data_IF_151001199593
#
_entry.id   IF_151001199593
#
_cell.length_a   1.000
_cell.length_b   1.000
_cell.length_c   1.000
_cell.angle_alpha   90.00
_cell.angle_beta   90.00
_cell.angle_gamma   90.00
#
_symmetry.space_group_name_H-M   'P 1'
#
loop_
_entity.id
_entity.type
_entity.pdbx_description
1 polymer ?
#
# COMPACT_ATOMS: atom_id res chain seq x y z
N UNK A 1 -14.25 28.79 -13.09
CA UNK A 1 -14.84 27.65 -13.89
C UNK A 1 -13.82 27.44 -14.63
N UNK A 2 -12.82 27.81 -15.54
CA UNK A 2 -11.72 27.54 -16.16
C UNK A 2 -10.90 26.25 -15.85
N UNK A 3 -10.77 25.76 -14.23
CA UNK A 3 -10.46 24.64 -13.72
C UNK A 3 -11.51 23.53 -14.06
N UNK A 4 -12.64 23.69 -13.23
CA UNK A 4 -13.61 22.91 -13.52
C UNK A 4 -13.73 22.19 -15.05
N UNK A 5 -13.25 22.79 -16.19
CA UNK A 5 -13.55 22.81 -17.56
C UNK A 5 -12.62 21.80 -17.95
N UNK A 6 -11.20 21.92 -17.32
CA UNK A 6 -10.19 21.46 -17.48
C UNK A 6 -10.42 19.79 -16.87
N UNK A 7 -10.63 19.97 -15.75
CA UNK A 7 -10.75 18.90 -15.09
C UNK A 7 -12.12 18.03 -15.91
N UNK A 8 -13.09 18.41 -16.25
CA UNK A 8 -13.91 17.59 -17.40
C UNK A 8 -13.55 17.01 -18.08
N UNK A 9 -12.65 17.71 -18.81
CA UNK A 9 -12.32 17.81 -20.49
C UNK A 9 -11.13 16.21 -19.90
N UNK A 10 -10.34 16.37 -19.02
CA UNK A 10 -9.32 15.30 -18.42
C UNK A 10 -10.31 13.69 -18.40
N UNK A 11 -11.23 14.19 -17.73
CA UNK A 11 -11.88 13.00 -17.37
C UNK A 11 -12.32 12.62 -18.32
N UNK A 12 -12.83 12.95 -19.07
CA UNK A 12 -13.75 12.73 -20.47
C UNK A 12 -12.38 11.99 -21.04
N UNK A 13 -11.58 12.43 -21.51
CA UNK A 13 -10.54 11.80 -22.48
C UNK A 13 -10.08 10.60 -22.12
N UNK A 14 -9.89 10.37 -20.48
CA UNK A 14 -9.54 9.31 -19.80
C UNK A 14 -10.56 7.78 -19.98
N UNK A 15 -11.63 8.48 -19.71
CA UNK A 15 -12.86 7.32 -20.00
C UNK A 15 -13.16 7.35 -21.81
N UNK A 16 -12.75 8.09 -22.49
CA UNK A 16 -12.89 7.44 -23.43
C UNK A 16 -11.32 6.55 -24.13
N UNK A 17 -10.35 6.79 -23.76
CA UNK A 17 -9.30 5.58 -23.40
C UNK A 17 -9.48 4.47 -23.15
N UNK A 18 -10.24 4.89 -21.81
CA UNK A 18 -10.60 3.27 -20.87
C UNK A 18 -11.47 2.11 -22.40
N UNK A 19 -12.56 3.20 -22.73
CA UNK A 19 -13.54 2.72 -23.65
C UNK A 19 -12.73 2.04 -24.57
N UNK A 20 -12.18 2.68 -25.38
CA UNK A 20 -11.12 2.18 -26.80
C UNK A 20 -9.75 1.00 -26.24
N UNK A 21 -9.50 1.11 -25.03
CA UNK A 21 -8.23 0.04 -24.52
C UNK A 21 -9.14 -1.22 -24.03
N UNK A 22 -10.37 -1.36 -23.64
CA UNK A 22 -11.53 -2.18 -23.08
C UNK A 22 -11.93 -3.04 -24.90
N UNK A 23 -11.85 -1.90 -25.57
CA UNK A 23 -12.63 -2.83 -26.97
C UNK A 23 -11.52 -3.41 -27.48
N UNK A 24 -10.48 -2.45 -27.47
CA UNK A 24 -8.86 -3.12 -28.22
C UNK A 24 -8.31 -4.75 -27.44
N UNK A 25 -8.49 -4.86 -25.93
CA UNK A 25 -8.34 -5.68 -25.51
C UNK A 25 -8.75 -6.91 -25.64
N UNK A 26 -10.25 -6.71 -25.83
CA UNK A 26 -11.13 -7.68 -25.74
C UNK A 26 -11.56 -8.61 -26.90
N UNK A 27 -11.51 -7.77 -27.85
CA UNK A 27 -11.82 -8.07 -29.79
C UNK A 27 -10.96 -9.42 -29.94
N UNK A 28 -9.78 -9.75 -29.35
CA UNK A 28 -9.42 -11.16 -29.95
C UNK A 28 -10.05 -11.84 -29.53
N UNK A 29 -10.35 -12.18 -28.11
CA UNK A 29 -11.54 -13.02 -27.43
C UNK A 29 -13.26 -13.13 -27.75
N UNK A 30 -13.39 -12.22 -28.81
CA UNK A 30 -15.04 -12.01 -29.01
C UNK A 30 -14.63 -12.55 -30.45
N UNK A 31 -13.26 -12.27 -31.17
CA UNK A 31 -13.45 -12.84 -32.44
C UNK A 31 -13.42 -14.21 -32.50
N UNK A 32 -12.28 -15.19 -31.42
CA UNK A 32 -12.23 -16.18 -31.20
C UNK A 32 -13.75 -17.40 -31.21
N UNK A 33 -14.05 -16.12 -30.32
CA UNK A 33 -15.62 -16.83 -29.72
C UNK A 33 -16.43 -16.98 -31.33
N UNK A 34 -16.39 -15.78 -31.86
CA UNK A 34 -16.98 -15.92 -32.92
C UNK A 34 -16.70 -16.96 -33.83
N UNK A 35 -15.81 -17.07 -34.53
CA UNK A 35 -14.77 -17.90 -35.17
C UNK A 35 -14.98 -19.92 -34.98
N UNK A 36 -15.31 -19.87 -33.49
CA UNK A 36 -15.87 -21.35 -32.72
C UNK A 36 -17.42 -21.46 -32.90
N UNK A 37 -18.05 -20.06 -32.93
CA UNK A 37 -19.07 -20.15 -33.17
C UNK A 37 -19.66 -20.55 -34.90
N UNK A 38 -18.56 -20.45 -35.70
CA UNK A 38 -19.16 -19.87 -37.08
C UNK A 38 -19.92 -18.61 -37.53
N UNK A 39 -19.90 -17.96 -36.56
CA UNK A 39 -20.81 -16.93 -36.95
C UNK A 39 -19.91 -16.04 -37.22
N UNK A 40 -20.39 -15.11 -38.26
CA UNK A 40 -19.73 -13.93 -38.79
C UNK A 40 -20.49 -12.73 -37.77
N UNK A 41 -19.43 -11.98 -37.33
CA UNK A 41 -19.65 -10.77 -36.57
C UNK A 41 -20.08 -9.31 -37.27
N UNK A 42 -20.60 -8.61 -37.70
CA UNK A 42 -20.75 -7.30 -37.66
C UNK A 42 -20.01 -6.10 -36.80
N UNK A 43 -19.51 -5.39 -37.28
CA UNK A 43 -18.72 -4.32 -36.39
C UNK A 43 -19.25 -3.83 -35.33
N UNK A 44 -20.57 -3.60 -35.48
CA UNK A 44 -21.44 -2.81 -34.09
C UNK A 44 -21.86 -3.98 -33.26
N UNK A 45 -21.55 -4.94 -33.47
CA UNK A 45 -21.76 -6.34 -32.93
C UNK A 45 -20.47 -6.49 -31.93
N UNK A 46 -19.45 -6.19 -32.61
CA UNK A 46 -18.42 -6.69 -32.21
C UNK A 46 -18.08 -5.58 -30.97
N UNK A 47 -18.39 -4.10 -31.29
CA UNK A 47 -18.08 -3.37 -30.10
C UNK A 47 -19.32 -3.26 -28.81
N UNK A 48 -20.16 -4.09 -29.46
CA UNK A 48 -21.57 -4.46 -27.95
C UNK A 48 -20.56 -5.25 -27.23
N UNK A 49 -20.25 -6.42 -28.15
CA UNK A 49 -19.74 -7.86 -27.67
C UNK A 49 -19.00 -7.74 -26.32
N UNK A 50 -17.65 -6.81 -27.18
CA UNK A 50 -16.35 -6.12 -26.10
C UNK A 50 -16.61 -5.30 -24.60
N UNK A 51 -17.96 -4.97 -24.85
CA UNK A 51 -17.98 -4.06 -24.15
C UNK A 51 -19.42 -4.81 -22.83
N UNK A 52 -19.77 -5.63 -22.99
CA UNK A 52 -20.80 -6.95 -22.29
C UNK A 52 -20.15 -8.07 -22.22
N UNK A 53 -18.92 -8.35 -22.20
CA UNK A 53 -18.59 -9.79 -21.47
C UNK A 53 -18.51 -10.16 -20.42
N UNK A 54 -19.04 -11.05 -20.13
CA UNK A 54 -19.12 -11.80 -18.31
C UNK A 54 -17.43 -11.87 -18.01
N UNK A 55 -16.44 -12.05 -18.94
CA UNK A 55 -15.67 -12.07 -17.65
C UNK A 55 -14.25 -11.61 -18.84
N UNK A 56 -14.44 -9.94 -19.10
CA UNK A 56 -13.41 -9.41 -20.01
C UNK A 56 -11.88 -9.37 -19.61
N UNK A 57 -10.76 -9.23 -20.76
CA UNK A 57 -9.85 -8.78 -20.12
C UNK A 57 -9.55 -7.40 -19.52
N UNK A 58 -10.43 -6.31 -20.00
CA UNK A 58 -10.38 -5.20 -19.29
C UNK A 58 -11.78 -4.82 -19.03
N UNK A 59 -12.31 -4.81 -18.29
CA UNK A 59 -13.77 -3.87 -17.74
C UNK A 59 -14.27 -3.45 -18.34
N UNK A 60 -15.31 -2.48 -19.42
CA UNK A 60 -15.37 -1.81 -19.46
C UNK A 60 -15.81 -0.79 -18.58
N UNK A 61 -16.08 0.82 -18.34
CA UNK A 61 -15.99 1.65 -17.01
C UNK A 61 -17.67 1.46 -16.58
N UNK A 62 -18.07 1.72 -17.57
CA UNK A 62 -19.73 0.97 -16.65
C UNK A 62 -20.13 -0.37 -16.25
N UNK A 63 -19.56 -1.14 -16.61
CA UNK A 63 -19.22 -2.83 -16.28
C UNK A 63 -18.69 -2.80 -14.61
N UNK A 64 -17.57 -1.87 -14.42
CA UNK A 64 -17.39 -1.83 -13.08
C UNK A 64 -17.88 -0.61 -12.49
N UNK A 65 -18.93 0.08 -12.72
CA UNK A 65 -20.06 0.96 -12.01
C UNK A 65 -21.03 0.07 -11.31
N UNK A 66 -21.84 -0.97 -12.66
CA UNK A 66 -22.53 -2.02 -11.89
C UNK A 66 -22.29 -2.85 -10.97
N UNK A 67 -21.00 -3.78 -11.12
CA UNK A 67 -20.26 -4.87 -10.50
C UNK A 67 -19.69 -3.79 -9.02
N UNK A 68 -19.81 -2.99 -8.44
CA UNK A 68 -19.66 -1.69 -7.59
C UNK A 68 -20.73 -1.52 -7.00
N UNK A 69 -21.80 -1.23 -7.68
CA UNK A 69 -22.80 -1.48 -7.39
C UNK A 69 -23.69 -2.59 -6.67
N UNK A 70 -23.71 -3.65 -7.28
CA UNK A 70 -23.90 -5.36 -7.31
C UNK A 70 -23.36 -5.81 -5.98
N UNK A 71 -21.51 -5.44 -5.66
CA UNK A 71 -21.10 -5.74 -4.63
C UNK A 71 -21.25 -5.06 -3.09
N UNK A 72 -21.62 -3.70 -3.41
CA UNK A 72 -21.77 -2.79 -2.56
C UNK A 72 -22.90 -3.21 -1.74
N UNK A 73 -24.00 -2.68 -2.72
CA UNK A 73 -25.12 -2.71 -2.00
C UNK A 73 -26.37 -3.59 -2.15
N UNK A 74 -26.26 -4.18 -3.44
CA UNK A 74 -27.11 -5.65 -3.21
C UNK A 74 -26.96 -6.81 -2.46
N UNK A 75 -25.14 -7.23 -2.02
CA UNK A 75 -24.85 -8.01 -1.14
C UNK A 75 -24.60 -7.67 0.24
N UNK A 76 -25.02 -8.45 1.03
CA UNK A 76 -25.12 -8.24 2.25
C UNK A 76 -23.62 -8.70 2.57
N UNK A 77 -23.21 -7.40 3.74
CA UNK A 77 -21.97 -7.12 4.59
C UNK A 77 -21.04 -8.24 5.06
N UNK A 78 -21.39 -9.25 5.21
CA UNK A 78 -20.68 -10.61 5.69
C UNK A 78 -20.62 -11.04 4.55
N UNK A 79 -21.26 -11.08 3.54
CA UNK A 79 -20.63 -12.38 2.37
C UNK A 79 -19.43 -11.90 2.07
N UNK A 80 -18.61 -13.23 1.67
CA UNK A 80 -17.70 -13.18 1.18
C UNK A 80 -17.37 -12.78 -0.40
N UNK A 81 -18.82 -12.54 -0.94
CA UNK A 81 -18.56 -12.03 -2.43
C UNK A 81 -18.91 -10.55 -2.39
N UNK A 82 -19.00 -9.45 -1.00
CA UNK A 82 -19.29 -8.10 -0.64
C UNK A 82 -17.78 -7.37 -0.72
N UNK A 83 -17.74 -6.14 -1.63
CA UNK A 83 -16.68 -5.42 -1.42
C UNK A 83 -16.18 -4.67 -0.10
N UNK A 84 -17.29 -4.84 0.72
CA UNK A 84 -17.61 -3.90 1.60
C UNK A 84 -16.51 -5.14 2.86
N UNK A 85 -17.14 -6.28 2.65
CA UNK A 85 -16.40 -7.25 3.38
C UNK A 85 -14.85 -7.63 3.30
N UNK A 86 -14.76 -7.63 1.67
CA UNK A 86 -12.84 -7.68 1.45
C UNK A 86 -12.50 -6.05 1.83
N UNK A 87 -12.72 -4.70 1.50
CA UNK A 87 -11.88 -3.91 2.22
C UNK A 87 -12.06 -3.87 4.00
N UNK A 88 -13.22 -4.31 4.71
CA UNK A 88 -12.39 -4.14 6.32
C UNK A 88 -11.39 -5.09 6.62
N UNK A 89 -11.43 -6.36 5.42
CA UNK A 89 -10.23 -7.35 5.62
C UNK A 89 -8.87 -6.58 5.15
N UNK A 90 -9.06 -5.99 4.48
CA UNK A 90 -7.62 -5.42 3.70
C UNK A 90 -7.54 -4.09 4.91
N UNK A 91 -8.35 -3.75 5.05
CA UNK A 91 -8.19 -2.02 5.97
C UNK A 91 -8.19 -2.55 7.64
N UNK A 92 -8.15 -3.91 8.28
CA UNK A 92 -8.17 -4.10 9.39
C UNK A 92 -6.23 -5.06 9.73
N UNK A 93 -6.36 -5.58 8.62
CA UNK A 93 -4.95 -6.00 8.19
C UNK A 93 -3.68 -5.19 8.02
N UNK A 94 -4.03 -4.29 7.03
CA UNK A 94 -3.62 -2.71 7.08
C UNK A 94 -2.71 -2.21 8.23
N UNK A 95 -4.02 -2.51 9.07
CA UNK A 95 -4.36 -1.07 10.38
C UNK A 95 -2.98 -2.01 11.39
N UNK A 96 -3.19 -3.20 11.28
CA UNK A 96 -2.43 -4.29 12.09
C UNK A 96 -1.25 -4.19 11.78
N UNK A 97 -1.23 -4.39 10.47
CA UNK A 97 0.41 -4.23 10.35
C UNK A 97 1.41 -3.20 10.41
N UNK A 98 0.58 -1.65 10.17
CA UNK A 98 0.89 -1.10 10.25
C UNK A 98 1.03 -0.71 11.81
N UNK A 99 0.46 -0.84 13.02
CA UNK A 99 0.85 -0.35 14.05
C UNK A 99 1.95 -1.35 14.50
N UNK A 100 2.37 -2.91 14.53
CA UNK A 100 3.10 -3.26 14.63
C UNK A 100 4.29 -2.87 14.15
N UNK A 101 4.28 -2.68 12.45
CA UNK A 101 5.80 -1.91 12.07
C UNK A 101 6.10 -0.70 12.69
N UNK A 102 4.99 -0.10 12.83
CA UNK A 102 5.41 1.47 13.60
C UNK A 102 6.44 0.83 14.46
N UNK A 103 5.66 0.20 15.78
CA UNK A 103 6.40 -0.20 16.84
C UNK A 103 7.83 -0.71 16.67
N UNK A 104 7.49 -1.67 16.00
CA UNK A 104 8.81 -2.64 15.99
C UNK A 104 10.28 -1.19 15.63
N UNK A 105 9.76 -0.69 14.50
CA UNK A 105 10.52 0.62 13.71
C UNK A 105 10.96 1.35 14.75
N UNK A 106 10.19 2.09 15.74
CA UNK A 106 10.45 2.88 16.53
C UNK A 106 11.21 2.31 17.38
N UNK A 107 11.14 1.10 18.46
CA UNK A 107 11.87 0.30 19.44
C UNK A 107 13.51 0.06 18.59
N UNK A 108 13.30 -0.42 17.22
CA UNK A 108 14.54 -0.81 16.73
C UNK A 108 15.89 0.92 16.50
N UNK A 109 14.71 1.94 16.62
CA UNK A 109 15.62 2.64 16.06
C UNK A 109 16.26 3.34 17.08
N UNK A 110 15.29 3.31 18.13
CA UNK A 110 16.02 3.84 19.50
C UNK A 110 17.53 3.18 20.01
N UNK A 111 17.35 1.45 20.00
CA UNK A 111 18.20 0.99 20.04
C UNK A 111 19.48 1.19 18.96
N UNK A 112 19.01 1.46 17.85
CA UNK A 112 20.24 2.01 16.92
C UNK A 112 21.25 3.43 17.56
N UNK A 113 19.88 4.17 18.04
CA UNK A 113 20.49 5.40 18.42
C UNK A 113 21.37 5.27 19.80
N UNK A 114 20.98 4.14 20.69
CA UNK A 114 21.48 4.46 21.86
C UNK A 114 22.98 3.09 22.07
N UNK A 115 22.95 2.57 21.18
CA UNK A 115 24.05 1.23 21.16
C UNK A 115 25.09 1.63 19.89
N UNK A 116 26.12 1.94 19.53
CA UNK A 116 26.84 1.76 18.65
C UNK A 116 26.93 0.04 17.81
N UNK A 117 27.42 -0.70 18.49
CA UNK A 117 27.33 -2.04 17.93
C UNK A 117 25.77 -2.33 16.93
N UNK A 118 24.48 -1.96 17.99
CA UNK A 118 23.58 -2.24 16.82
C UNK A 118 23.49 -1.38 15.47
N UNK A 119 24.00 -0.05 15.88
CA UNK A 119 23.99 0.79 14.73
C UNK A 119 24.57 0.20 13.53
N UNK A 120 26.04 -0.29 13.80
CA UNK A 120 26.52 -0.79 12.78
C UNK A 120 26.63 -2.38 11.89
N UNK A 121 25.92 -2.93 12.64
CA UNK A 121 25.09 -4.25 12.66
C UNK A 121 23.94 -3.96 12.06
N UNK A 122 22.83 -3.46 12.39
CA UNK A 122 21.28 -3.75 12.08
C UNK A 122 21.23 -2.39 11.34
N UNK A 123 21.80 -1.55 11.07
CA UNK A 123 21.07 0.21 10.01
C UNK A 123 21.77 -0.43 8.73
N UNK A 124 22.96 -1.14 7.98
CA UNK A 124 23.15 -1.73 7.01
C UNK A 124 21.93 -2.67 6.84
N UNK A 125 21.63 -3.46 7.49
CA UNK A 125 20.34 -4.29 6.51
C UNK A 125 19.17 -3.77 6.78
N UNK A 126 19.03 -2.81 7.94
CA UNK A 126 17.67 -2.07 7.53
C UNK A 126 17.58 -1.25 5.93
N UNK A 127 18.61 -0.42 5.23
CA UNK A 127 18.60 0.20 4.21
C UNK A 127 18.81 -1.00 3.52
N UNK A 128 19.59 -2.11 2.81
CA UNK A 128 19.89 -3.55 2.08
C UNK A 128 18.10 -3.63 2.07
N UNK A 129 17.33 -3.83 3.29
CA UNK A 129 16.11 -4.34 3.21
C UNK A 129 14.73 -3.51 2.35
N UNK A 130 15.44 -2.52 2.17
CA UNK A 130 14.35 -1.41 1.29
C UNK A 130 14.45 -2.08 -0.43
N UNK A 131 15.68 -2.57 -0.47
CA UNK A 131 15.93 -3.23 -2.21
C UNK A 131 15.22 -3.78 -2.29
N UNK A 132 15.04 -4.80 -1.65
CA UNK A 132 14.18 -6.39 -1.66
C UNK A 132 12.60 -5.70 -1.99
N UNK A 133 12.09 -5.54 -3.36
CA UNK A 133 10.99 -5.44 -3.62
C UNK A 133 9.57 -6.56 -3.79
N UNK A 134 8.97 -6.34 -2.28
CA UNK A 134 8.24 -6.92 -1.62
C UNK A 134 7.24 -7.60 -2.33
N UNK A 135 6.83 -7.05 -3.11
CA UNK A 135 5.84 -7.79 -4.29
C UNK A 135 6.37 -8.91 -4.83
N UNK A 136 7.69 -9.10 -5.20
CA UNK A 136 8.79 -10.24 -4.98
C UNK A 136 7.93 -11.41 -4.36
N UNK A 137 8.37 -11.11 -2.87
CA UNK A 137 8.20 -11.73 -1.70
C UNK A 137 6.87 -11.96 -1.01
N UNK A 138 5.70 -11.20 -0.87
CA UNK A 138 4.71 -11.29 -0.68
C UNK A 138 3.98 -12.58 -1.19
N UNK A 139 4.07 -13.03 -2.12
CA UNK A 139 3.63 -14.53 -2.39
C UNK A 139 3.92 -15.75 -1.63
N UNK A 140 5.45 -15.43 -1.50
CA UNK A 140 6.16 -16.73 -0.80
C UNK A 140 5.70 -16.26 0.92
N UNK A 141 5.83 -15.47 1.12
CA UNK A 141 5.40 -15.45 2.83
C UNK A 141 3.79 -15.67 2.97
N UNK A 142 2.86 -15.24 2.40
CA UNK A 142 1.88 -16.36 1.71
C UNK A 142 1.69 -17.66 1.98
N UNK A 143 2.49 -18.11 1.33
CA UNK A 143 2.46 -19.87 0.93
C UNK A 143 3.35 -20.54 2.20
N UNK A 144 4.15 -19.84 3.05
CA UNK A 144 5.47 -20.29 3.68
C UNK A 144 4.39 -20.09 4.79
N UNK A 145 3.55 -19.64 5.35
CA UNK A 145 2.90 -18.95 6.22
C UNK A 145 1.36 -19.98 6.45
N UNK A 146 0.79 -19.91 5.67
CA UNK A 146 -0.32 -20.80 5.21
C UNK A 146 0.19 -22.57 5.63
N UNK A 147 1.24 -22.84 5.36
CA UNK A 147 1.83 -24.61 4.90
C UNK A 147 1.53 -24.64 6.75
N UNK A 148 2.16 -23.33 7.81
CA UNK A 148 1.95 -23.57 8.83
C UNK A 148 0.82 -23.87 9.77
N UNK A 149 -0.02 -23.13 9.06
CA UNK A 149 -1.31 -23.39 9.84
C UNK A 149 -2.01 -21.64 9.76
N UNK A 150 -0.78 -20.41 9.58
CA UNK A 150 -1.11 -19.33 10.02
C UNK A 150 -2.23 -19.02 8.60
N UNK A 151 -3.38 -18.55 8.59
CA UNK A 151 -4.03 -18.15 7.75
C UNK A 151 -4.96 -17.09 8.06
N UNK A 152 -5.69 -16.50 6.71
CA UNK A 152 -6.60 -14.75 6.95
C UNK A 152 -5.64 -13.74 7.40
N UNK A 153 -5.51 -13.16 8.24
CA UNK A 153 -5.51 -11.73 8.77
C UNK A 153 -3.71 -11.40 8.57
N UNK A 154 -3.18 -12.24 9.14
CA UNK A 154 -1.57 -12.23 9.86
C UNK A 154 -0.53 -12.15 8.57
N UNK A 155 -1.08 -13.07 7.68
CA UNK A 155 -0.08 -13.11 6.63
C UNK A 155 0.04 -11.75 5.69
N UNK A 156 -0.98 -10.78 5.99
CA UNK A 156 -1.46 -9.69 4.82
C UNK A 156 -1.03 -8.49 5.94
N UNK A 157 -1.18 -9.01 7.62
CA UNK A 157 -0.69 -7.85 8.54
C UNK A 157 1.04 -7.97 8.63
N UNK A 158 2.17 -9.13 8.12
CA UNK A 158 3.17 -9.15 8.08
C UNK A 158 3.84 -8.96 6.85
N UNK A 159 3.10 -8.46 5.86
CA UNK A 159 3.62 -8.14 4.72
C UNK A 159 3.62 -6.67 4.89
N UNK A 160 2.25 -6.23 5.34
CA UNK A 160 2.09 -4.42 5.70
C UNK A 160 3.08 -4.49 6.67
N UNK A 161 3.41 -5.01 7.57
CA UNK A 161 4.29 -4.50 8.47
C UNK A 161 5.55 -4.46 8.09
N UNK A 162 6.16 -4.94 7.25
CA UNK A 162 7.28 -5.18 6.41
C UNK A 162 7.42 -3.75 5.53
N UNK A 163 6.36 -3.40 4.83
CA UNK A 163 6.32 -2.08 4.43
C UNK A 163 6.65 -0.74 5.27
N UNK A 164 6.06 -0.90 6.21
CA UNK A 164 5.77 0.20 6.71
C UNK A 164 7.24 -0.05 8.12
N UNK A 165 7.77 -0.95 8.14
CA UNK A 165 8.73 -1.15 9.39
C UNK A 165 10.09 -0.44 9.01
N UNK A 166 10.29 -0.09 7.68
CA UNK A 166 12.00 0.50 7.31
C UNK A 166 11.75 1.81 7.41
N UNK A 167 10.73 2.14 6.74
CA UNK A 167 11.12 3.53 6.63
C UNK A 167 10.90 4.15 7.91
N UNK A 168 9.85 3.50 8.79
CA UNK A 168 10.02 4.41 10.29
C UNK A 168 11.43 4.16 11.27
N UNK A 169 11.80 2.85 10.80
CA UNK A 169 13.29 3.15 11.34
C UNK A 169 14.09 3.71 11.04
N UNK A 170 14.36 4.29 9.52
CA UNK A 170 15.22 4.97 8.93
C UNK A 170 14.72 6.74 9.21
N UNK A 171 13.15 7.01 9.19
CA UNK A 171 13.04 8.14 9.53
C UNK A 171 13.35 8.54 10.81
N UNK A 172 13.23 7.77 11.98
CA UNK A 172 13.36 7.79 13.58
C UNK A 172 14.49 8.01 13.52
N UNK A 173 15.49 6.83 13.05
CA UNK A 173 17.05 7.35 13.68
C UNK A 173 17.65 8.53 13.27
N UNK A 174 16.88 8.84 11.93
CA UNK A 174 17.48 10.56 11.58
C UNK A 174 16.87 11.81 12.48
N UNK A 175 15.42 11.58 13.04
CA UNK A 175 14.79 12.17 14.00
C UNK A 175 15.69 12.57 14.84
N UNK A 176 15.93 11.04 15.79
CA UNK A 176 16.80 11.04 17.14
C UNK A 176 17.63 11.53 17.19
N UNK A 177 18.60 11.86 16.00
CA UNK A 177 20.01 12.23 15.44
C UNK A 177 19.60 13.55 15.23
N UNK A 178 18.78 14.68 14.53
CA UNK A 178 18.29 15.67 14.13
C UNK A 178 18.86 16.79 15.35
N UNK A 179 18.25 16.76 16.89
CA UNK A 179 18.89 17.90 17.73
C UNK A 179 20.65 18.03 17.32
N UNK A 180 20.35 19.36 17.34
CA UNK A 180 21.71 20.46 17.03
C UNK A 180 22.57 20.23 18.69
N UNK A 181 24.25 20.66 18.42
CA UNK A 181 25.31 20.17 19.17
C UNK A 181 24.59 21.63 20.47
N UNK A 182 24.23 22.59 19.92
CA UNK A 182 23.64 23.84 20.93
C UNK A 182 22.96 22.97 22.12
N UNK A 183 22.01 22.82 21.32
CA UNK A 183 20.90 22.03 22.64
C UNK A 183 21.31 20.63 23.14
N UNK A 184 21.94 20.22 22.48
CA UNK A 184 22.86 19.27 23.27
C UNK A 184 23.78 19.55 24.72
N UNK A 185 24.23 20.44 23.90
CA UNK A 185 25.54 21.01 24.94
C UNK A 185 24.84 21.76 26.06
N UNK A 186 23.76 22.62 25.78
CA UNK A 186 22.70 23.46 26.48
C UNK A 186 22.46 22.01 27.92
N UNK A 187 21.94 21.26 27.31
CA UNK A 187 21.42 20.15 28.27
C UNK A 187 22.57 19.62 28.95
N UNK A 188 24.00 19.77 28.51
CA UNK A 188 24.60 18.69 29.42
C UNK A 188 25.03 20.17 30.45
N UNK A 189 25.31 20.96 30.29
CA UNK A 189 25.24 22.13 31.29
C UNK A 189 24.11 22.53 32.00
N UNK A 190 23.42 22.07 32.03
CA UNK A 190 22.39 21.24 33.21
C UNK A 190 22.05 20.73 33.77
N UNK A 191 23.11 19.27 33.76
CA UNK A 191 23.29 18.38 33.82
C UNK A 191 22.43 17.55 33.71
N UNK A 192 21.54 17.68 32.79
CA UNK A 192 20.55 16.58 32.00
C UNK A 192 21.02 15.40 31.94
N UNK A 193 20.55 14.56 32.43
CA UNK A 193 20.58 13.27 32.63
C UNK A 193 20.25 12.37 30.60
N UNK A 194 20.47 11.25 30.52
CA UNK A 194 20.57 10.86 28.74
C UNK A 194 19.03 10.30 29.27
N UNK A 195 18.23 9.87 30.19
CA UNK A 195 16.84 9.91 29.70
C UNK A 195 16.26 10.90 29.77
N UNK A 196 16.27 12.53 29.93
CA UNK A 196 16.03 13.58 30.50
C UNK A 196 16.16 13.85 28.96
N UNK A 197 17.60 14.08 28.62
CA UNK A 197 18.05 14.16 26.99
C UNK A 197 16.93 13.48 25.60
N UNK A 198 16.62 12.14 26.39
CA UNK A 198 15.52 11.48 24.84
C UNK A 198 14.35 11.95 25.03
N UNK A 199 13.64 11.95 26.27
CA UNK A 199 12.31 12.69 26.45
C UNK A 199 12.57 14.16 26.03
N UNK A 200 12.85 14.93 26.67
CA UNK A 200 12.82 16.34 26.57
C UNK A 200 13.50 17.12 25.21
N UNK A 201 14.46 16.42 24.55
CA UNK A 201 14.72 16.98 23.46
C UNK A 201 14.83 15.54 21.91
N UNK A 202 15.34 14.59 22.23
CA UNK A 202 15.84 13.90 20.88
C UNK A 202 14.01 13.40 20.54
N UNK A 203 13.52 12.96 21.43
CA UNK A 203 11.92 12.64 20.44
C UNK A 203 10.58 13.15 20.30
N UNK A 204 10.76 14.60 21.11
CA UNK A 204 10.20 15.74 20.51
C UNK A 204 10.37 16.34 18.69
N UNK A 205 11.79 16.30 18.95
CA UNK A 205 12.18 16.54 17.35
C UNK A 205 12.31 15.57 16.65
N UNK A 206 12.53 14.62 17.14
CA UNK A 206 12.07 13.58 16.22
C UNK A 206 10.74 13.49 15.28
N UNK A 207 9.68 13.78 15.96
CA UNK A 207 8.18 13.57 15.93
C UNK A 207 7.34 13.83 14.18
N UNK A 208 8.47 15.22 13.62
CA UNK A 208 8.41 15.93 12.08
C UNK A 208 8.78 14.50 11.55
N UNK A 209 9.76 13.89 11.76
CA UNK A 209 10.42 12.68 11.10
C UNK A 209 9.51 11.16 11.08
N UNK A 210 9.06 11.04 12.17
CA UNK A 210 7.93 9.81 12.72
C UNK A 210 6.99 9.93 11.61
N UNK A 211 6.36 11.20 11.78
CA UNK A 211 4.94 11.55 10.79
C UNK A 211 5.63 11.57 9.12
N UNK A 212 6.28 12.07 8.93
CA UNK A 212 6.91 12.00 7.53
C UNK A 212 7.22 10.29 6.90
N UNK A 213 8.13 9.65 8.12
CA UNK A 213 7.33 8.11 7.55
C UNK A 213 6.76 7.13 7.47
N UNK A 214 5.43 7.75 8.75
CA UNK A 214 4.43 6.78 8.52
C UNK A 214 3.86 7.52 7.63
N UNK A 215 3.82 8.46 6.75
CA UNK A 215 3.03 9.17 5.50
C UNK A 215 3.69 7.92 4.29
N UNK A 216 4.98 7.42 4.35
CA UNK A 216 5.51 6.90 3.61
C UNK A 216 5.24 5.26 3.49
N UNK A 217 4.47 4.93 4.52
CA UNK A 217 4.13 3.76 5.19
C UNK A 217 2.97 3.17 5.17
N UNK A 218 2.26 4.27 4.98
CA UNK A 218 0.62 4.08 4.41
C UNK A 218 0.58 3.82 3.12
#
# INVERSE_FOLDING_TARGET
>A
MRSLASICVVIFTLIMVWYLSAFVLNTPWAMDKAKRAGIEISSKELVLDTWSQEKPKLPAPHQVGVEIWKTTVEKKFTSKRSLIFHSWITLSSTLVGFLIGTSLGILLAIGIVHNNAMNMSVMPWAIASQTIPILAIAPMIIVVLNSIGVQGLLPKAIISSYLCFFPVVVGMVKGLRSPDRIDTDLLHTYNATNVQKFWKLRLPTSMPFLFASLKVGI
#
